data_IF_217423529721
#
_entry.id   IF_217423529721
#
_cell.length_a   1.000
_cell.length_b   1.000
_cell.length_c   1.000
_cell.angle_alpha   90.00
_cell.angle_beta   90.00
_cell.angle_gamma   90.00
#
_symmetry.space_group_name_H-M   'P 1'
#
loop_
_entity.id
_entity.type
_entity.pdbx_description
1 polymer ?
#
# COMPACT_ATOMS: atom_id res chain seq x y z
N UNK A 1 5.09 27.27 17.02
CA UNK A 1 5.64 26.61 15.62
C UNK A 1 4.92 24.90 15.73
N UNK A 2 4.36 24.66 14.39
CA UNK A 2 4.06 22.74 14.60
C UNK A 2 5.50 22.23 14.54
N UNK A 3 5.65 21.34 16.09
CA UNK A 3 6.78 20.21 15.98
C UNK A 3 6.13 19.33 15.14
N UNK A 4 6.78 19.34 13.95
CA UNK A 4 6.36 18.51 12.93
C UNK A 4 6.47 16.74 13.55
N UNK A 5 6.24 16.06 13.68
CA UNK A 5 7.23 14.66 14.33
C UNK A 5 7.97 14.13 13.77
N UNK A 6 9.00 14.33 14.64
CA UNK A 6 10.16 13.61 14.38
C UNK A 6 9.90 12.11 13.65
N UNK A 7 9.44 11.81 13.03
CA UNK A 7 9.31 10.32 12.24
C UNK A 7 10.78 9.88 12.18
N UNK A 8 11.05 8.94 13.27
CA UNK A 8 12.20 8.38 12.78
C UNK A 8 12.10 7.02 12.00
N UNK A 9 12.94 7.36 10.63
CA UNK A 9 12.79 6.88 9.49
C UNK A 9 14.16 5.44 9.94
N UNK A 10 14.06 4.36 9.29
CA UNK A 10 13.19 3.47 9.14
C UNK A 10 11.69 3.47 10.07
N UNK A 11 10.48 3.78 9.00
CA UNK A 11 9.15 2.93 9.91
C UNK A 11 8.47 1.96 8.85
N UNK A 12 8.09 1.05 9.51
CA UNK A 12 7.13 0.24 8.43
C UNK A 12 5.51 1.15 9.03
N UNK A 13 5.23 1.13 7.62
CA UNK A 13 3.66 2.04 7.12
C UNK A 13 3.28 0.87 6.44
N UNK A 14 1.90 0.69 7.07
CA UNK A 14 0.69 -0.25 6.63
C UNK A 14 -0.55 0.73 5.77
N UNK A 15 -0.50 0.17 4.91
CA UNK A 15 -1.46 0.60 3.48
C UNK A 15 -2.45 -0.49 3.49
N UNK A 16 -4.03 -0.02 3.56
CA UNK A 16 -4.83 -0.60 3.39
C UNK A 16 -5.25 -0.22 1.50
N UNK A 17 -5.33 -0.98 0.68
CA UNK A 17 -6.28 -1.45 -0.36
C UNK A 17 -7.02 -2.01 -0.65
N UNK A 18 -8.47 -0.76 -1.02
CA UNK A 18 -9.45 -1.33 -1.47
C UNK A 18 -9.88 -1.35 -2.90
N UNK A 19 -10.08 -2.56 -3.21
CA UNK A 19 -10.34 -2.15 -4.91
C UNK A 19 -11.56 -3.51 -5.12
N UNK A 20 -12.13 -3.69 -6.67
CA UNK A 20 -13.00 -4.29 -7.08
C UNK A 20 -12.06 -5.40 -7.82
N UNK A 21 -10.84 -5.55 -8.25
CA UNK A 21 -9.99 -6.22 -8.49
C UNK A 21 -8.64 -6.60 -8.37
N UNK A 22 -8.63 -8.25 -7.61
CA UNK A 22 -8.02 -8.20 -6.58
C UNK A 22 -6.67 -8.94 -7.30
N UNK A 23 -6.59 -9.33 -8.83
CA UNK A 23 -5.33 -9.41 -9.82
C UNK A 23 -4.56 -8.35 -9.80
N UNK A 24 -5.48 -7.07 -10.16
CA UNK A 24 -4.73 -5.55 -10.13
C UNK A 24 -4.51 -4.97 -9.26
N UNK A 25 -5.48 -5.37 -7.90
CA UNK A 25 -4.48 -5.07 -6.77
C UNK A 25 -3.03 -5.87 -6.37
N UNK A 26 -2.75 -7.43 -6.76
CA UNK A 26 -1.87 -7.82 -6.47
C UNK A 26 -0.77 -7.61 -7.32
N UNK A 27 -1.06 -7.36 -8.42
CA UNK A 27 -0.45 -6.60 -9.67
C UNK A 27 0.55 -5.38 -8.89
N UNK A 28 -0.23 -4.51 -8.33
CA UNK A 28 -0.36 -2.86 -7.99
C UNK A 28 0.82 -3.94 -6.70
N UNK A 29 0.55 -4.06 -5.73
CA UNK A 29 1.70 -4.44 -4.65
C UNK A 29 2.77 -5.08 -5.16
N UNK A 30 2.66 -5.87 -5.95
CA UNK A 30 4.01 -6.20 -6.33
C UNK A 30 4.87 -5.85 -7.14
N UNK A 31 4.40 -4.51 -7.92
CA UNK A 31 5.02 -3.17 -8.76
C UNK A 31 5.41 -2.41 -7.66
N UNK A 32 4.85 -2.34 -6.92
CA UNK A 32 5.79 -1.04 -5.48
C UNK A 32 6.54 -2.07 -5.01
N UNK A 33 5.93 -3.54 -4.33
CA UNK A 33 6.91 -4.32 -3.69
C UNK A 33 8.45 -4.25 -4.70
N UNK A 34 8.11 -4.43 -5.75
CA UNK A 34 10.04 -4.24 -6.66
C UNK A 34 10.43 -3.22 -6.58
N UNK A 35 9.25 -2.10 -6.70
CA UNK A 35 10.77 -0.67 -6.20
C UNK A 35 10.89 -0.18 -5.45
N UNK A 36 10.21 -0.12 -4.52
CA UNK A 36 10.61 -0.17 -3.01
C UNK A 36 11.95 -1.07 -2.87
N UNK A 37 12.22 -2.18 -3.11
CA UNK A 37 12.93 -3.32 -3.40
C UNK A 37 12.50 -4.41 -2.33
N UNK A 38 13.83 -5.10 -2.68
CA UNK A 38 13.37 -6.68 -1.60
C UNK A 38 13.67 -6.27 0.14
N UNK A 39 12.90 -5.04 0.45
CA UNK A 39 13.00 -5.33 1.95
C UNK A 39 11.88 -5.73 2.52
N UNK A 40 12.01 -6.03 3.63
CA UNK A 40 10.67 -6.60 4.22
C UNK A 40 9.39 -5.79 4.59
N UNK A 41 8.63 -6.22 3.43
CA UNK A 41 7.43 -5.87 3.13
C UNK A 41 5.88 -6.88 3.29
N UNK A 42 4.93 -7.08 4.15
CA UNK A 42 3.99 -7.55 4.31
C UNK A 42 2.61 -7.57 3.54
N UNK A 43 2.32 -8.31 2.10
CA UNK A 43 1.20 -8.39 1.76
C UNK A 43 0.65 -9.42 2.23
N UNK A 44 -0.55 -8.76 2.72
CA UNK A 44 -1.42 -10.01 3.29
C UNK A 44 -3.07 -9.45 2.16
N UNK A 45 -3.88 -10.72 1.70
CA UNK A 45 -5.07 -10.75 1.11
C UNK A 45 -5.78 -10.81 2.05
N UNK A 46 -6.31 -9.10 2.32
CA UNK A 46 -7.42 -9.64 3.18
C UNK A 46 -8.98 -10.12 2.81
N UNK A 47 -10.04 -10.17 3.35
CA UNK A 47 -11.20 -10.54 2.93
C UNK A 47 -11.89 -10.21 1.51
N UNK A 48 -12.12 -11.27 0.64
CA UNK A 48 -12.50 -11.30 -0.27
C UNK A 48 -14.23 -11.40 -0.32
N UNK A 49 -14.85 -10.23 -0.76
CA UNK A 49 -16.54 -10.97 -0.43
C UNK A 49 -17.04 -11.72 -1.29
N UNK A 50 -18.03 -12.61 -0.48
CA UNK A 50 -18.91 -13.86 -0.53
C UNK A 50 -19.28 -13.80 -2.33
N UNK A 51 -19.27 -12.37 -2.64
CA UNK A 51 -19.85 -12.98 -3.97
C UNK A 51 -18.96 -12.08 -5.29
N UNK A 52 -17.74 -12.29 -4.87
CA UNK A 52 -15.84 -11.36 -5.29
C UNK A 52 -16.22 -10.37 -6.08
N UNK A 53 -17.22 -9.64 -5.55
CA UNK A 53 -16.95 -7.35 -6.35
C UNK A 53 -15.97 -7.10 -5.85
N UNK A 54 -15.53 -7.16 -4.50
CA UNK A 54 -14.39 -6.02 -3.74
C UNK A 54 -13.66 -7.11 -3.04
N UNK A 55 -12.55 -6.71 -3.05
CA UNK A 55 -11.35 -7.19 -2.19
C UNK A 55 -10.39 -5.85 -1.56
N UNK A 56 -10.39 -6.58 -0.32
CA UNK A 56 -9.41 -5.83 0.53
C UNK A 56 -7.77 -6.19 0.69
N UNK A 57 -6.36 -5.70 0.52
CA UNK A 57 -5.22 -6.02 0.75
C UNK A 57 -4.56 -4.83 1.66
N UNK A 58 -3.77 -5.53 2.58
CA UNK A 58 -3.23 -4.90 3.07
C UNK A 58 -1.69 -5.33 2.97
N UNK A 59 -1.21 -3.94 2.40
CA UNK A 59 0.27 -3.79 2.14
C UNK A 59 1.00 -2.74 3.11
N UNK A 60 1.71 -3.96 3.75
CA UNK A 60 2.71 -2.91 5.09
C UNK A 60 4.80 -3.00 4.23
N UNK A 61 4.78 -1.69 4.12
CA UNK A 61 6.21 -2.08 3.52
C UNK A 61 7.30 -0.97 5.13
N UNK A 62 8.50 -0.75 4.54
CA UNK A 62 9.55 0.05 5.39
C UNK A 62 9.91 1.17 4.90
N UNK A 63 9.39 2.27 5.08
CA UNK A 63 9.50 3.46 4.39
C UNK A 63 10.51 4.29 5.37
N UNK A 64 11.58 5.06 4.33
CA UNK A 64 12.67 5.14 5.10
C UNK A 64 12.94 7.20 5.09
N UNK A 65 11.59 7.55 4.44
CA UNK A 65 10.73 9.17 4.19
C UNK A 65 9.60 8.97 3.93
N UNK A 66 8.63 10.39 4.17
CA UNK A 66 7.29 11.12 4.20
C UNK A 66 7.09 11.02 2.36
N UNK A 67 8.44 11.06 1.71
CA UNK A 67 8.59 10.75 0.00
C UNK A 67 8.20 9.80 -0.52
N UNK A 68 8.72 8.70 0.45
CA UNK A 68 8.71 6.87 -0.03
C UNK A 68 7.08 6.91 0.27
N UNK A 69 6.89 7.48 1.74
CA UNK A 69 5.67 6.76 1.67
C UNK A 69 4.31 7.44 1.10
N UNK A 70 4.20 8.77 0.29
CA UNK A 70 3.81 9.56 -0.45
C UNK A 70 3.68 9.42 -1.92
N UNK A 71 4.61 8.71 -2.36
CA UNK A 71 5.31 8.11 -3.67
C UNK A 71 3.81 6.30 -3.44
N UNK A 72 4.45 5.64 -2.36
CA UNK A 72 3.64 4.37 -2.58
C UNK A 72 1.97 4.55 -2.48
N UNK A 73 1.93 5.50 -1.84
CA UNK A 73 0.29 6.22 -1.68
C UNK A 73 -0.38 6.88 -2.68
N UNK A 74 0.37 7.54 -3.39
CA UNK A 74 -0.12 8.09 -4.84
C UNK A 74 -0.30 6.55 -6.13
N UNK A 75 1.17 6.16 -5.76
CA UNK A 75 1.16 4.94 -6.75
C UNK A 75 -0.52 3.88 -6.66
N UNK A 76 -0.92 3.50 -5.46
CA UNK A 76 -2.06 3.12 -5.01
C UNK A 76 -2.93 3.84 -5.54
N UNK A 77 -3.04 4.94 -5.12
CA UNK A 77 -4.45 5.94 -5.45
C UNK A 77 -4.08 6.30 -6.54
N UNK A 78 -3.48 5.87 -7.74
CA UNK A 78 -3.10 6.59 -9.08
C UNK A 78 -3.80 5.43 -10.23
N UNK A 79 -3.72 4.08 -9.33
CA UNK A 79 -4.17 2.67 -10.07
C UNK A 79 -5.67 2.31 -10.61
N UNK A 80 -6.17 2.34 -11.48
CA UNK A 80 -7.36 2.94 -11.69
C UNK A 80 -8.41 1.40 -11.16
N UNK A 81 -7.31 0.71 -11.00
CA UNK A 81 -8.03 -0.48 -9.67
C UNK A 81 -8.13 -0.67 -8.30
N UNK A 82 -7.90 0.24 -8.22
CA UNK A 82 -7.52 0.61 -6.53
C UNK A 82 -8.76 1.93 -6.10
N UNK A 83 -9.65 1.45 -6.06
CA UNK A 83 -10.69 1.87 -5.39
C UNK A 83 -10.76 3.07 -4.24
N UNK A 84 -9.65 2.62 -2.93
CA UNK A 84 -9.24 3.20 -2.13
C UNK A 84 -7.89 2.79 -0.95
N UNK A 85 -7.24 3.49 -1.06
CA UNK A 85 -5.84 3.37 -0.12
C UNK A 85 -6.17 4.04 1.08
N UNK A 86 -5.82 3.11 2.20
CA UNK A 86 -5.96 4.05 3.83
C UNK A 86 -4.19 3.37 4.35
#
# INVERSE_FOLDING_TARGET
MPERPEINYPTKWGFKLIGRDKEALLKCIKEIMKEVGEKEHLCSLGNTSRTGKFTTYNASCSVESEEERNKIFKYFETHDDVDMVI
#
